data_IF_905952357396
#
_entry.id   IF_905952357396
#
_cell.length_a   1.000
_cell.length_b   1.000
_cell.length_c   1.000
_cell.angle_alpha   90.00
_cell.angle_beta   90.00
_cell.angle_gamma   90.00
#
_symmetry.space_group_name_H-M   'P 1'
#
loop_
_entity.id
_entity.type
_entity.pdbx_description
1 polymer ?
#
# COMPACT_ATOMS: atom_id res chain seq x y z
N UNK A 1 -18.11 30.24 -18.62
CA UNK A 1 -16.37 29.71 -19.26
C UNK A 1 -15.54 29.39 -18.08
N UNK A 2 -15.37 29.18 -16.91
CA UNK A 2 -14.08 29.05 -15.77
C UNK A 2 -14.34 27.87 -15.64
N UNK A 3 -15.49 27.26 -15.57
CA UNK A 3 -15.63 25.65 -14.99
C UNK A 3 -14.97 24.24 -15.77
N UNK A 4 -14.76 24.60 -17.35
CA UNK A 4 -14.19 23.80 -18.16
C UNK A 4 -12.53 23.28 -17.83
N UNK A 5 -11.74 24.67 -17.28
CA UNK A 5 -10.39 24.78 -16.78
C UNK A 5 -10.28 23.46 -15.30
N UNK A 6 -11.38 23.27 -14.72
CA UNK A 6 -11.01 21.99 -13.77
C UNK A 6 -11.07 20.79 -14.42
N UNK A 7 -12.05 20.33 -15.26
CA UNK A 7 -12.48 19.15 -16.25
C UNK A 7 -11.01 18.62 -16.79
N UNK A 8 -10.21 19.08 -17.28
CA UNK A 8 -9.01 18.85 -18.21
C UNK A 8 -8.16 18.00 -17.17
N UNK A 9 -7.60 18.46 -15.86
CA UNK A 9 -6.51 17.28 -15.37
C UNK A 9 -7.10 16.69 -14.74
N UNK A 10 -8.34 16.20 -14.48
CA UNK A 10 -9.25 14.73 -13.92
C UNK A 10 -8.84 13.93 -15.03
N UNK A 11 -9.07 14.57 -16.76
CA UNK A 11 -9.46 13.63 -17.60
C UNK A 11 -7.54 13.42 -18.40
N UNK A 12 -7.10 14.12 -17.58
CA UNK A 12 -5.58 13.60 -18.02
C UNK A 12 -4.96 12.79 -16.65
N UNK A 13 -4.91 13.10 -15.61
CA UNK A 13 -4.79 11.88 -14.15
C UNK A 13 -5.69 10.54 -14.49
N UNK A 14 -6.76 10.79 -14.82
CA UNK A 14 -7.36 9.12 -15.53
C UNK A 14 -6.96 8.68 -16.50
N UNK A 15 -6.48 9.71 -17.56
CA UNK A 15 -5.75 9.02 -18.96
C UNK A 15 -4.66 8.17 -18.73
N UNK A 16 -3.78 9.22 -17.66
CA UNK A 16 -2.22 8.54 -17.00
C UNK A 16 -2.71 7.13 -16.18
N UNK A 17 -3.89 7.17 -15.16
CA UNK A 17 -4.33 6.02 -14.27
C UNK A 17 -4.56 4.68 -15.48
N UNK A 18 -5.19 5.17 -16.57
CA UNK A 18 -5.39 4.23 -17.01
C UNK A 18 -4.27 3.49 -17.82
N UNK A 19 -3.40 4.08 -18.17
CA UNK A 19 -2.09 4.21 -19.32
C UNK A 19 -1.10 3.10 -18.02
N UNK A 20 -1.13 3.51 -17.14
CA UNK A 20 -0.47 2.95 -15.74
C UNK A 20 -0.77 1.51 -15.27
N UNK A 21 -2.63 1.37 -15.68
CA UNK A 21 -3.16 0.18 -15.37
C UNK A 21 -2.90 -0.75 -16.38
N UNK A 22 -2.78 -0.33 -17.69
CA UNK A 22 -2.76 -1.27 -18.65
C UNK A 22 -1.21 -1.28 -18.93
N UNK A 23 -0.13 -1.06 -18.44
CA UNK A 23 1.44 -1.15 -18.76
C UNK A 23 1.58 -2.29 -18.30
N UNK A 24 1.63 -3.26 -17.29
CA UNK A 24 1.74 -5.23 -17.19
C UNK A 24 0.87 -5.42 -18.61
N UNK A 25 0.41 -5.19 -19.24
CA UNK A 25 -0.21 -5.57 -20.37
C UNK A 25 0.14 -5.70 -22.26
N UNK A 26 1.56 -4.37 -21.74
CA UNK A 26 2.61 -3.88 -22.64
C UNK A 26 4.07 -4.35 -22.65
N UNK A 27 4.52 -4.51 -21.47
CA UNK A 27 5.27 -4.80 -21.23
C UNK A 27 5.44 -6.34 -20.20
N UNK A 28 6.25 -7.66 -20.43
CA UNK A 28 6.05 -8.71 -20.24
C UNK A 28 7.36 -8.93 -19.74
N UNK A 29 8.27 -8.14 -19.23
CA UNK A 29 9.65 -8.10 -18.59
C UNK A 29 8.96 -8.07 -16.79
N UNK A 30 9.45 -9.45 -16.15
CA UNK A 30 9.47 -9.35 -14.77
C UNK A 30 10.14 -7.92 -14.35
N UNK A 31 10.96 -7.68 -14.33
CA UNK A 31 11.69 -6.31 -13.60
C UNK A 31 11.01 -5.65 -13.61
N UNK A 32 10.46 -5.07 -14.88
CA UNK A 32 10.13 -3.54 -14.87
C UNK A 32 8.59 -3.83 -14.46
N UNK A 33 7.69 -4.87 -14.23
CA UNK A 33 6.61 -4.98 -13.82
C UNK A 33 6.70 -4.98 -12.16
N UNK A 34 7.64 -5.13 -11.85
CA UNK A 34 7.66 -5.76 -10.25
C UNK A 34 8.38 -4.03 -9.75
N UNK A 35 9.32 -3.53 -10.33
CA UNK A 35 9.36 -1.97 -10.15
C UNK A 35 7.88 -0.78 -10.33
N UNK A 36 7.29 -0.95 -11.44
CA UNK A 36 6.32 -0.11 -11.19
C UNK A 36 5.24 -0.70 -10.58
N UNK A 37 5.00 -2.02 -10.02
CA UNK A 37 4.28 -2.71 -8.56
C UNK A 37 4.45 -1.88 -7.37
N UNK A 38 5.62 -1.66 -7.34
CA UNK A 38 6.60 -1.26 -5.65
C UNK A 38 6.29 0.31 -6.02
N UNK A 39 6.25 0.77 -7.04
CA UNK A 39 6.02 2.23 -7.26
C UNK A 39 4.54 2.71 -7.23
N UNK A 40 3.54 1.58 -7.75
CA UNK A 40 2.50 1.89 -7.46
C UNK A 40 2.00 1.69 -5.78
N UNK A 41 2.61 1.00 -5.25
CA UNK A 41 2.22 0.57 -3.44
C UNK A 41 3.06 2.16 -2.82
N UNK A 42 4.30 2.40 -3.09
CA UNK A 42 4.67 3.99 -2.73
C UNK A 42 3.67 5.25 -2.92
N UNK A 43 3.10 5.15 -4.37
CA UNK A 43 2.02 6.00 -4.25
C UNK A 43 0.88 5.75 -3.47
N UNK A 44 0.55 4.77 -3.51
CA UNK A 44 -0.57 4.39 -2.89
C UNK A 44 -0.37 5.01 -0.45
N UNK A 45 0.85 4.57 -0.45
CA UNK A 45 1.09 4.98 0.41
C UNK A 45 1.32 6.65 0.94
N UNK A 46 1.71 7.31 0.01
CA UNK A 46 1.55 8.48 -0.16
C UNK A 46 0.74 9.55 0.01
N UNK A 47 -0.02 8.81 -1.12
CA UNK A 47 -1.58 9.14 -0.98
C UNK A 47 -2.63 8.99 0.35
N UNK A 48 -2.17 7.79 0.79
CA UNK A 48 -2.88 7.63 2.41
C UNK A 48 -2.50 8.57 3.25
N UNK A 49 -1.35 8.58 3.18
CA UNK A 49 -0.15 9.89 4.38
C UNK A 49 -1.00 10.89 4.30
N UNK A 50 -1.14 11.30 2.78
CA UNK A 50 -1.58 12.92 2.34
C UNK A 50 -3.29 12.92 2.97
N UNK A 51 -4.15 11.92 2.72
CA UNK A 51 -5.61 11.95 3.78
C UNK A 51 -5.32 12.38 5.04
N UNK A 52 -4.48 11.36 5.41
CA UNK A 52 -3.93 11.19 7.00
C UNK A 52 -4.02 13.46 7.93
N UNK A 53 -2.96 13.37 6.81
CA UNK A 53 -2.15 14.66 7.30
C UNK A 53 -3.03 15.43 6.80
N UNK A 54 -3.56 15.54 6.11
CA UNK A 54 -4.21 16.82 5.37
C UNK A 54 -5.49 17.06 5.48
N UNK A 55 -6.38 15.77 6.64
CA UNK A 55 -7.35 15.84 7.05
C UNK A 55 -7.54 15.97 8.63
N UNK A 56 -6.50 15.23 8.65
CA UNK A 56 -6.59 14.92 10.60
C UNK A 56 -5.22 15.81 11.10
N UNK A 57 -4.27 16.79 9.92
CA UNK A 57 -3.92 17.58 10.87
C UNK A 57 -2.11 17.22 11.73
N UNK A 58 -2.29 15.59 11.65
CA UNK A 58 -1.65 14.94 12.66
C UNK A 58 -1.17 13.76 11.70
N UNK A 59 0.20 14.01 12.08
CA UNK A 59 1.27 12.64 11.08
C UNK A 59 0.93 11.00 11.84
N UNK A 60 0.10 10.66 11.24
CA UNK A 60 0.46 9.10 11.68
C UNK A 60 1.64 8.49 11.00
N UNK A 61 2.37 7.99 12.10
CA UNK A 61 3.53 6.72 11.61
C UNK A 61 3.40 4.84 12.03
N UNK A 62 1.63 4.99 12.71
CA UNK A 62 1.44 3.64 12.50
C UNK A 62 1.54 3.10 11.56
N UNK A 63 0.55 3.95 10.27
CA UNK A 63 0.26 3.34 9.00
C UNK A 63 1.55 3.13 8.02
N UNK A 64 2.61 3.53 8.23
CA UNK A 64 3.76 2.88 7.49
C UNK A 64 4.45 1.55 8.60
N UNK A 65 4.34 1.56 10.07
CA UNK A 65 4.54 0.55 10.43
C UNK A 65 3.78 -0.58 9.92
N UNK A 66 2.77 -0.22 9.74
CA UNK A 66 1.72 -1.58 9.93
C UNK A 66 1.72 -1.90 8.67
N UNK A 67 2.16 -1.28 7.31
CA UNK A 67 2.18 -1.61 6.12
C UNK A 67 3.77 -2.49 5.93
N UNK A 68 4.54 -1.94 6.66
CA UNK A 68 5.67 -2.96 6.34
C UNK A 68 5.65 -4.46 7.27
N UNK A 69 5.66 -4.05 8.38
CA UNK A 69 5.13 -5.33 9.36
C UNK A 69 4.18 -6.83 8.33
N UNK A 70 3.35 -6.19 7.45
CA UNK A 70 2.51 -6.96 6.24
C UNK A 70 3.33 -7.37 5.24
N UNK A 71 3.57 -6.54 4.62
CA UNK A 71 4.28 -6.96 3.26
C UNK A 71 5.93 -7.21 3.75
N UNK A 72 6.18 -7.55 4.99
CA UNK A 72 7.46 -8.41 5.26
C UNK A 72 7.21 -10.08 5.94
N UNK A 73 5.95 -9.66 6.34
CA UNK A 73 5.14 -11.01 6.83
C UNK A 73 5.31 -12.26 5.21
N UNK A 74 4.72 -11.54 4.46
CA UNK A 74 4.28 -11.46 2.66
C UNK A 74 5.91 -11.85 2.29
N UNK A 75 6.55 -10.94 2.38
CA UNK A 75 8.21 -11.54 1.56
C UNK A 75 8.44 -12.52 2.12
N UNK A 76 8.73 -12.80 3.58
CA UNK A 76 8.89 -13.53 3.95
C UNK A 76 8.18 -15.24 3.40
N UNK A 77 7.40 -15.43 3.77
CA UNK A 77 6.46 -16.53 3.38
C UNK A 77 6.45 -16.55 1.81
N UNK A 78 6.93 -15.87 1.02
CA UNK A 78 7.03 -16.25 -0.41
C UNK A 78 8.49 -16.36 -0.83
N UNK A 79 9.37 -16.40 0.26
CA UNK A 79 10.78 -16.18 -0.03
C UNK A 79 10.81 -17.92 0.02
N UNK A 80 12.46 -18.26 -0.60
CA UNK A 80 12.53 -19.70 -0.41
C UNK A 80 12.89 -20.19 0.76
N UNK A 81 13.19 -19.56 2.27
CA UNK A 81 13.48 -20.15 3.31
C UNK A 81 12.26 -20.84 3.80
N UNK A 82 11.26 -20.33 3.74
CA UNK A 82 10.21 -21.00 4.22
C UNK A 82 9.65 -22.77 3.17
N UNK A 83 9.92 -22.24 2.20
CA UNK A 83 8.73 -23.00 1.06
C UNK A 83 7.52 -22.94 1.21
N UNK A 84 7.02 -22.01 1.62
CA UNK A 84 5.26 -21.90 2.19
C UNK A 84 5.00 -21.11 1.00
N UNK A 85 4.54 -21.56 0.28
CA UNK A 85 3.98 -21.02 -1.78
C UNK A 85 2.20 -20.97 -1.00
N UNK A 86 1.71 -20.12 -0.25
CA UNK A 86 0.18 -19.59 -0.41
C UNK A 86 -0.44 -18.68 -0.87
N UNK A 87 -1.47 -18.82 -1.34
CA UNK A 87 -1.81 -17.75 -2.77
C UNK A 87 -2.32 -16.56 -1.92
N UNK A 88 -2.21 -15.57 -2.73
CA UNK A 88 -2.89 -14.24 -2.40
C UNK A 88 -3.80 -14.29 -0.93
N UNK A 89 -5.00 -15.01 -0.92
CA UNK A 89 -5.81 -14.44 -0.28
C UNK A 89 -5.58 -15.02 1.21
N UNK A 90 -5.48 -16.35 1.15
CA UNK A 90 -4.74 -16.75 2.88
C UNK A 90 -3.76 -15.83 3.25
N UNK A 91 -2.67 -15.63 2.44
CA UNK A 91 -1.75 -14.89 3.01
C UNK A 91 -2.14 -13.44 3.66
N UNK A 92 -2.84 -12.70 3.00
CA UNK A 92 -3.82 -11.56 3.44
C UNK A 92 -3.94 -11.73 5.06
N UNK A 93 -4.86 -12.78 5.38
CA UNK A 93 -5.29 -13.21 6.78
C UNK A 93 -4.31 -13.01 7.24
N UNK A 94 -3.46 -13.79 7.18
CA UNK A 94 -2.02 -13.91 7.73
C UNK A 94 -1.11 -12.79 7.72
N UNK A 95 -1.11 -12.16 7.30
CA UNK A 95 -0.35 -10.60 7.58
C UNK A 95 -1.39 -9.53 7.96
N UNK A 96 -2.88 -9.76 7.99
CA UNK A 96 -3.62 -9.19 8.63
C UNK A 96 -3.45 -9.86 10.19
N UNK A 97 -3.14 -10.61 10.40
CA UNK A 97 -3.23 -11.05 11.69
C UNK A 97 -1.93 -11.01 12.27
N UNK A 98 -0.89 -10.78 11.95
CA UNK A 98 0.16 -10.21 12.54
C UNK A 98 0.24 -9.17 12.28
N UNK A 99 -0.06 -8.45 11.68
CA UNK A 99 -0.42 -6.97 12.07
C UNK A 99 -1.30 -6.50 13.23
N UNK A 100 -2.36 -6.94 13.65
CA UNK A 100 -3.53 -7.02 14.34
C UNK A 100 -2.75 -7.65 15.60
N UNK A 101 -1.81 -8.46 15.70
CA UNK A 101 -0.86 -9.31 16.91
C UNK A 101 0.42 -7.88 17.38
N UNK A 102 1.25 -7.28 16.36
CA UNK A 102 1.99 -6.05 16.80
C UNK A 102 1.09 -5.03 17.63
N UNK A 103 -0.22 -4.75 16.11
CA UNK A 103 -0.89 -3.65 16.87
C UNK A 103 -1.34 -3.84 18.27
N UNK A 104 -1.70 -4.96 18.82
CA UNK A 104 -2.21 -4.65 20.26
C UNK A 104 -1.46 -5.13 21.29
N UNK A 105 0.21 -5.73 20.66
CA UNK A 105 1.21 -5.11 21.38
C UNK A 105 1.75 -4.08 21.56
N UNK A 106 1.57 -2.95 20.61
CA UNK A 106 1.89 -1.62 21.07
C UNK A 106 0.94 -0.72 21.14
N UNK A 107 -0.48 -1.32 21.03
CA UNK A 107 -1.54 -0.25 21.12
C UNK A 107 -2.14 -0.60 22.97
N UNK A 108 -1.68 -2.28 23.66
CA UNK A 108 -1.89 -2.28 25.22
C UNK A 108 -1.26 -1.61 25.96
N UNK A 109 0.12 -1.34 25.87
CA UNK A 109 0.74 -0.47 26.78
C UNK A 109 0.28 1.48 26.69
N UNK A 110 -0.03 1.67 25.81
CA UNK A 110 -0.47 3.19 25.71
C UNK A 110 -1.73 3.22 26.18
N UNK A 111 -3.06 2.19 26.43
CA UNK A 111 -3.95 2.52 26.34
C UNK A 111 -3.97 1.98 28.53
N UNK A 112 -3.08 2.01 28.97
CA UNK A 112 -3.12 1.66 30.76
C UNK A 112 -2.34 3.14 31.30
N UNK A 113 -1.97 3.86 30.27
CA UNK A 113 -1.45 5.11 30.65
C UNK A 113 -2.16 6.13 30.64
N UNK A 114 -3.47 5.91 30.95
CA UNK A 114 -4.89 6.68 31.38
C UNK A 114 -5.38 6.22 32.67
#
# INVERSE_FOLDING_TARGET
MRVLGRLLPYRTALGLLVLFLLYPLIDHNAGHINSAADAAVFVLLALGLNIVVGFAGLLDLGYAAFFAIGSYTYALAASPFYHVHLPFWPMLLVAALTAGVFGVLLGAPTLRLR
#
